data_IF_169230884117
#
_entry.id   IF_169230884117
#
_cell.length_a   1.000
_cell.length_b   1.000
_cell.length_c   1.000
_cell.angle_alpha   90.00
_cell.angle_beta   90.00
_cell.angle_gamma   90.00
#
_symmetry.space_group_name_H-M   'P 1'
#
loop_
_entity.id
_entity.type
_entity.pdbx_description
1 polymer ?
#
# COMPACT_ATOMS: atom_id res chain seq x y z
N UNK A 1 -4.80 0.63 8.94
CA UNK A 1 -4.62 1.68 7.92
C UNK A 1 -5.72 2.63 7.43
N UNK A 2 -6.03 3.98 8.05
CA UNK A 2 -6.91 4.67 8.34
C UNK A 2 -7.14 4.99 6.54
N UNK A 3 -8.56 5.08 6.15
CA UNK A 3 -8.87 5.45 4.93
C UNK A 3 -9.72 6.68 5.10
N UNK A 4 -9.29 8.06 4.28
CA UNK A 4 -10.14 9.35 3.84
C UNK A 4 -10.36 9.57 2.40
N UNK A 5 -11.67 9.75 2.22
CA UNK A 5 -11.84 9.87 0.98
C UNK A 5 -12.21 11.43 0.84
N UNK A 6 -11.50 12.36 -0.19
CA UNK A 6 -11.58 13.75 -0.24
C UNK A 6 -11.58 13.92 -1.63
N UNK A 7 -12.65 15.43 -2.00
CA UNK A 7 -12.95 15.68 -3.24
C UNK A 7 -11.16 16.70 -3.76
N UNK A 8 -10.82 16.95 -4.79
CA UNK A 8 -9.74 18.00 -5.51
C UNK A 8 -9.62 19.04 -4.54
N UNK A 9 -11.13 19.65 -4.52
CA UNK A 9 -10.85 20.88 -4.03
C UNK A 9 -10.75 20.78 -2.66
N UNK A 10 -10.67 20.06 -1.67
CA UNK A 10 -10.11 19.65 -0.53
C UNK A 10 -8.07 20.13 -0.53
N UNK A 11 -8.25 19.51 -1.36
CA UNK A 11 -6.39 19.53 -1.55
C UNK A 11 -6.01 20.81 -2.04
N UNK A 12 -6.81 21.22 -3.16
CA UNK A 12 -6.27 22.45 -3.83
C UNK A 12 -5.29 23.37 -3.33
N UNK A 13 -5.91 23.87 -1.95
CA UNK A 13 -4.71 25.04 -1.09
C UNK A 13 -3.62 24.46 -0.99
N UNK A 14 -3.33 23.21 -0.58
CA UNK A 14 -2.61 22.72 0.48
C UNK A 14 -1.59 22.38 -0.57
N UNK A 15 -0.11 22.38 -0.41
CA UNK A 15 1.43 21.95 -0.50
C UNK A 15 1.23 20.17 -1.36
N UNK A 16 1.94 19.91 -2.28
CA UNK A 16 2.12 18.64 -2.59
C UNK A 16 2.55 18.30 -1.73
N UNK A 17 3.63 18.61 -0.76
CA UNK A 17 4.64 17.97 -0.13
C UNK A 17 4.00 18.29 1.08
N UNK A 18 2.74 18.71 1.46
CA UNK A 18 2.47 18.56 3.18
C UNK A 18 1.19 17.57 2.84
N UNK A 19 0.48 17.11 1.69
CA UNK A 19 -0.42 16.13 1.04
C UNK A 19 0.48 14.81 1.83
N UNK A 20 1.52 14.87 0.74
CA UNK A 20 2.30 13.55 0.91
C UNK A 20 3.18 13.42 2.65
N UNK A 21 3.91 14.12 3.14
CA UNK A 21 3.62 14.40 4.63
C UNK A 21 2.57 13.90 5.40
N UNK A 22 1.53 14.40 5.57
CA UNK A 22 0.47 14.00 5.93
C UNK A 22 0.09 12.27 5.77
N UNK A 23 0.02 11.56 4.78
CA UNK A 23 0.13 10.89 3.92
C UNK A 23 0.71 9.78 4.76
N UNK A 24 1.80 9.81 5.02
CA UNK A 24 3.49 9.30 5.62
C UNK A 24 3.22 9.06 6.66
N UNK A 25 3.25 10.60 7.71
CA UNK A 25 3.18 10.43 8.75
C UNK A 25 2.12 10.04 9.29
N UNK A 26 0.82 10.22 9.04
CA UNK A 26 -0.79 9.41 9.39
C UNK A 26 -0.94 8.12 9.55
N UNK A 27 0.20 7.46 8.69
CA UNK A 27 0.31 6.03 7.84
C UNK A 27 -1.55 5.68 7.39
N UNK A 28 -1.98 6.80 6.51
CA UNK A 28 -3.71 6.71 6.16
C UNK A 28 -3.48 6.43 4.35
N UNK A 29 -4.52 5.90 4.41
CA UNK A 29 -4.74 5.81 2.16
C UNK A 29 -5.40 6.92 2.55
N UNK A 30 -4.93 8.18 1.03
CA UNK A 30 -5.80 9.18 0.59
C UNK A 30 -6.61 8.66 -0.52
N UNK A 31 -7.71 8.84 -0.68
CA UNK A 31 -8.50 8.69 -1.74
C UNK A 31 -9.22 10.49 -2.08
N UNK A 32 -8.55 10.43 -3.64
CA UNK A 32 -9.39 12.01 -4.10
C UNK A 32 -10.19 11.52 -5.22
N UNK A 33 -11.26 12.28 -5.53
CA UNK A 33 -12.22 12.20 -5.97
C UNK A 33 -11.79 13.26 -7.29
N UNK A 34 -12.10 13.02 -8.18
CA UNK A 34 -11.83 14.08 -9.49
C UNK A 34 -12.99 14.57 -9.79
N UNK A 35 -13.37 15.34 -10.57
CA UNK A 35 -14.41 16.34 -11.03
C UNK A 35 -15.27 15.10 -11.78
N UNK A 36 -14.38 14.73 -12.90
CA UNK A 36 -15.03 13.49 -13.79
C UNK A 36 -15.52 12.12 -12.88
N UNK A 37 -15.20 12.35 -11.63
CA UNK A 37 -16.07 11.11 -10.70
C UNK A 37 -14.34 9.71 -11.16
N UNK A 38 -13.60 10.15 -11.70
CA UNK A 38 -12.19 9.11 -11.25
C UNK A 38 -11.46 9.22 -9.83
N UNK A 39 -10.99 8.52 -9.36
CA UNK A 39 -10.39 7.90 -7.90
C UNK A 39 -8.51 7.90 -7.89
N UNK A 40 -8.26 8.54 -7.00
CA UNK A 40 -6.85 8.74 -7.32
C UNK A 40 -6.18 8.67 -6.00
N UNK A 41 -5.49 7.19 -5.76
CA UNK A 41 -5.25 6.76 -4.19
C UNK A 41 -4.29 6.86 -4.18
N UNK A 42 -3.57 7.61 -2.97
CA UNK A 42 -2.30 7.75 -2.51
C UNK A 42 -2.23 7.00 -1.15
N UNK A 43 -1.10 6.48 -0.99
CA UNK A 43 -0.76 5.64 0.01
C UNK A 43 0.18 5.36 0.40
N UNK A 44 1.12 5.66 1.57
CA UNK A 44 2.17 5.19 2.23
C UNK A 44 2.76 3.86 1.98
N UNK A 45 4.41 3.31 1.40
CA UNK A 45 4.50 1.97 1.20
C UNK A 45 4.92 1.69 2.72
N UNK A 46 4.25 0.35 3.11
CA UNK A 46 4.68 -0.47 4.68
C UNK A 46 6.28 -0.82 4.30
N UNK A 47 6.64 -0.37 5.54
CA UNK A 47 8.10 -0.42 5.30
C UNK A 47 7.75 -2.06 6.11
N UNK A 48 7.90 -3.32 5.08
CA UNK A 48 7.81 -4.61 5.95
C UNK A 48 9.30 -5.04 6.49
N UNK A 49 9.03 -5.65 7.96
CA UNK A 49 10.59 -6.18 8.55
C UNK A 49 10.59 -7.26 6.98
N UNK A 50 11.90 -7.43 6.78
CA UNK A 50 12.01 -8.39 5.46
C UNK A 50 11.86 -10.22 6.53
N UNK A 51 11.23 -10.38 5.82
CA UNK A 51 11.44 -12.23 5.92
C UNK A 51 12.43 -12.48 7.03
N UNK A 52 11.96 -13.22 8.17
CA UNK A 52 13.06 -14.02 8.79
C UNK A 52 13.45 -15.34 7.87
N UNK A 53 14.46 -15.21 8.13
CA UNK A 53 15.09 -16.11 7.21
C UNK A 53 14.96 -17.75 8.18
N UNK A 54 13.78 -18.36 8.04
CA UNK A 54 13.74 -19.78 8.73
C UNK A 54 15.00 -20.52 9.40
N UNK A 55 15.36 -20.82 9.72
CA UNK A 55 16.44 -22.58 10.06
C UNK A 55 15.42 -23.98 9.21
N UNK A 56 16.37 -23.97 8.34
CA UNK A 56 15.46 -25.11 8.07
C UNK A 56 16.37 -25.38 6.42
N UNK A 57 16.08 -27.08 6.40
CA UNK A 57 16.51 -27.15 4.37
C UNK A 57 15.22 -27.24 3.92
N UNK A 58 14.79 -26.71 3.08
CA UNK A 58 13.99 -27.33 1.78
C UNK A 58 14.38 -28.08 0.94
N UNK A 59 14.09 -29.13 0.87
CA UNK A 59 14.46 -30.57 0.13
C UNK A 59 13.95 -30.28 -1.49
N UNK A 60 14.72 -30.69 -2.60
CA UNK A 60 14.89 -30.27 -3.58
C UNK A 60 13.75 -31.01 -4.40
N UNK A 61 12.56 -30.10 -5.19
CA UNK A 61 11.41 -31.00 -5.31
C UNK A 61 10.45 -31.10 -4.47
N UNK A 62 10.41 -30.59 -3.55
CA UNK A 62 9.16 -30.33 -2.53
C UNK A 62 7.94 -29.48 -2.79
N UNK A 63 8.22 -28.96 -3.74
CA UNK A 63 7.25 -27.80 -4.47
C UNK A 63 6.27 -28.53 -5.22
N UNK A 64 7.06 -29.30 -6.27
CA UNK A 64 6.91 -29.93 -7.38
C UNK A 64 5.91 -31.31 -6.79
N UNK A 65 6.06 -31.96 -5.37
CA UNK A 65 5.30 -32.72 -5.02
C UNK A 65 4.21 -32.30 -4.40
N UNK A 66 4.05 -30.95 -3.86
CA UNK A 66 3.20 -30.79 -2.92
C UNK A 66 1.44 -30.22 -4.63
N UNK A 67 2.14 -29.71 -5.37
CA UNK A 67 1.26 -29.09 -6.13
C UNK A 67 1.42 -29.68 -7.50
N UNK A 68 1.78 -31.11 -7.51
CA UNK A 68 1.13 -32.10 -9.03
C UNK A 68 -0.03 -32.37 -8.84
N UNK A 69 -0.38 -32.59 -7.46
CA UNK A 69 -1.77 -32.82 -7.42
C UNK A 69 -2.98 -31.89 -7.63
N UNK A 70 -2.85 -30.81 -8.16
CA UNK A 70 -3.94 -29.83 -8.33
C UNK A 70 -4.24 -29.63 -9.45
#
# INVERSE_FOLDING_TARGET
MTTQTLVLDDIKERSLEEVLWDVARRYTRLVVRMPDGEEVTIEPRPRLKPLPVLEGYVPRGWKDAVYAES
#
